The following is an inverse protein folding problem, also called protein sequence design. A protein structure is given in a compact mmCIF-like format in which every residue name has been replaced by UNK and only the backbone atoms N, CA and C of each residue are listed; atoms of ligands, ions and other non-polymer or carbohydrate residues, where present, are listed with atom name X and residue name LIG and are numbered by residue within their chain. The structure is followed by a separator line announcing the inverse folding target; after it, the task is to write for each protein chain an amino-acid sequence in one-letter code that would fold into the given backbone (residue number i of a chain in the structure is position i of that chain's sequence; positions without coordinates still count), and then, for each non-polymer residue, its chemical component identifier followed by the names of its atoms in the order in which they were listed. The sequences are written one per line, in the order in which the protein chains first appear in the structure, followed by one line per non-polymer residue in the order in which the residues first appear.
data_IF_909484184781
#
_entry.id   IF_909484184781
#
_cell.length_a   1.000
_cell.length_b   1.000
_cell.length_c   1.000
_cell.angle_alpha   90.00
_cell.angle_beta   90.00
_cell.angle_gamma   90.00
#
_symmetry.space_group_name_H-M   'P 1'
#
loop_
_entity.id
_entity.type
_entity.pdbx_description
1 polymer ?
#
# COMPACT_ATOMS: atom_id res chain seq x y z
N UNK A 1 -10.78 -33.04 3.94
CA UNK A 1 -11.77 -32.18 3.91
C UNK A 1 -11.54 -31.12 4.32
N UNK A 2 -11.31 -30.51 5.62
CA UNK A 2 -11.08 -28.97 5.87
C UNK A 2 -10.20 -28.51 5.27
N UNK A 3 -8.96 -28.98 4.69
CA UNK A 3 -7.47 -28.58 4.14
C UNK A 3 -8.60 -27.77 2.33
N UNK A 4 -9.04 -28.39 1.83
CA UNK A 4 -9.76 -28.65 0.44
C UNK A 4 -10.54 -27.54 0.14
N UNK A 5 -11.92 -27.29 1.62
CA UNK A 5 -12.22 -26.07 1.50
C UNK A 5 -11.86 -24.84 2.07
N UNK A 6 -10.62 -24.52 2.55
CA UNK A 6 -9.74 -23.38 3.22
C UNK A 6 -9.22 -23.05 1.70
N UNK A 7 -8.86 -23.97 0.90
CA UNK A 7 -8.08 -23.92 -0.56
C UNK A 7 -8.98 -23.23 -1.72
N UNK A 8 -10.46 -23.66 -1.70
CA UNK A 8 -11.02 -22.64 -2.52
C UNK A 8 -11.83 -22.07 -2.13
N UNK A 9 -12.04 -21.56 -1.15
CA UNK A 9 -12.48 -19.90 -0.12
C UNK A 9 -11.08 -19.42 -0.78
N UNK A 10 -9.97 -19.68 -0.71
CA UNK A 10 -8.25 -19.18 -1.07
C UNK A 10 -8.42 -18.75 -2.71
N UNK A 11 -8.74 -19.34 -3.09
CA UNK A 11 -8.92 -19.29 -4.45
C UNK A 11 -9.74 -17.95 -5.14
N UNK A 12 -10.77 -18.48 -4.36
CA UNK A 12 -11.73 -17.36 -5.05
C UNK A 12 -11.57 -15.76 -4.26
N UNK A 13 -11.15 -16.01 -3.45
CA UNK A 13 -10.57 -14.39 -2.62
C UNK A 13 -8.78 -13.81 -3.59
N UNK A 14 -8.88 -15.14 -4.30
CA UNK A 14 -7.46 -14.94 -5.12
C UNK A 14 -7.89 -13.94 -6.24
N UNK A 15 -8.63 -14.92 -6.96
CA UNK A 15 -9.70 -14.18 -8.20
C UNK A 15 -10.13 -13.15 -8.23
N UNK A 16 -10.90 -12.73 -6.93
CA UNK A 16 -11.98 -11.01 -6.51
C UNK A 16 -10.86 -9.99 -5.97
N UNK A 17 -9.78 -10.53 -5.38
CA UNK A 17 -9.34 -9.22 -4.31
C UNK A 17 -7.44 -9.24 -4.66
N UNK A 18 -6.52 -9.99 -5.57
CA UNK A 18 -5.46 -10.27 -5.75
C UNK A 18 -4.75 -9.35 -6.78
N UNK A 19 -5.77 -8.28 -7.59
CA UNK A 19 -4.92 -7.06 -8.28
C UNK A 19 -5.24 -5.95 -7.62
N UNK A 20 -6.27 -5.83 -6.47
CA UNK A 20 -6.23 -4.96 -5.67
C UNK A 20 -5.36 -4.63 -4.33
N UNK A 21 -5.42 -6.13 -3.76
CA UNK A 21 -4.07 -5.63 -3.14
C UNK A 21 -2.50 -5.52 -3.41
N UNK A 22 -2.28 -6.10 -5.11
CA UNK A 22 -1.26 -5.76 -5.53
C UNK A 22 -0.94 -3.98 -5.87
N UNK A 23 -2.14 -3.83 -6.20
CA UNK A 23 -2.10 -2.24 -6.46
C UNK A 23 -1.91 -1.10 -5.28
N UNK A 24 -2.31 -2.13 -3.96
CA UNK A 24 -2.54 -1.33 -2.74
C UNK A 24 -0.52 -1.26 -2.18
N UNK A 25 -0.58 -2.53 -1.78
CA UNK A 25 1.39 -2.92 -2.23
C UNK A 25 2.26 -2.23 -2.70
N UNK A 26 1.72 -2.19 -4.38
CA UNK A 26 2.40 -1.06 -5.52
C UNK A 26 2.60 0.20 -4.66
N UNK A 27 1.50 0.90 -4.64
CA UNK A 27 0.99 2.23 -3.84
C UNK A 27 2.11 2.45 -2.72
N UNK A 28 1.86 1.25 -1.78
CA UNK A 28 3.03 1.31 -0.68
C UNK A 28 4.40 1.64 -0.62
N UNK A 29 4.98 0.89 -1.98
CA UNK A 29 6.10 0.23 -1.69
C UNK A 29 6.99 0.96 -3.42
N UNK A 30 6.13 1.50 -3.90
CA UNK A 30 6.96 2.20 -5.19
C UNK A 30 7.97 1.25 -6.10
N UNK A 31 7.57 -0.42 -5.98
CA UNK A 31 8.58 -1.25 -6.15
C UNK A 31 7.71 -2.51 -6.93
N UNK A 32 7.32 -2.34 -8.04
CA UNK A 32 6.71 -3.53 -8.90
C UNK A 32 7.16 -5.16 -8.12
N UNK A 33 8.13 -5.23 -8.35
CA UNK A 33 8.76 -6.56 -8.07
C UNK A 33 8.67 -7.04 -6.44
N UNK A 34 8.87 -5.92 -5.10
CA UNK A 34 8.88 -5.89 -4.20
C UNK A 34 7.64 -6.11 -3.98
N UNK A 35 6.04 -5.67 -4.92
CA UNK A 35 4.75 -5.76 -4.69
C UNK A 35 4.43 -7.05 -5.08
N UNK A 36 4.97 -7.27 -6.04
CA UNK A 36 4.39 -8.81 -6.31
C UNK A 36 5.29 -10.09 -5.70
N UNK A 37 6.33 -10.07 -4.89
CA UNK A 37 6.57 -10.91 -3.56
C UNK A 37 5.41 -10.58 -2.98
N UNK A 38 5.70 -9.43 -1.61
CA UNK A 38 4.81 -9.16 -1.23
C UNK A 38 3.38 -9.37 -1.32
N UNK A 39 2.85 -9.41 -2.22
CA UNK A 39 1.25 -10.12 -2.84
C UNK A 39 1.28 -11.24 -2.76
N UNK A 40 1.96 -12.09 -2.90
CA UNK A 40 2.23 -13.75 -3.10
C UNK A 40 2.07 -13.99 -1.80
N UNK A 41 3.36 -13.72 -0.65
CA UNK A 41 3.54 -13.74 0.72
C UNK A 41 2.40 -13.13 1.72
N UNK A 42 1.37 -12.25 0.96
CA UNK A 42 0.14 -12.33 1.91
C UNK A 42 -1.16 -13.42 1.31
N UNK A 43 -0.92 -14.02 0.13
CA UNK A 43 -1.75 -14.98 0.25
C UNK A 43 -1.20 -16.31 1.25
N UNK A 44 -0.13 -16.43 0.79
CA UNK A 44 0.41 -17.52 1.91
C UNK A 44 0.30 -17.23 2.86
N UNK A 45 0.36 -16.11 4.04
CA UNK A 45 0.32 -15.68 5.61
C UNK A 45 -1.45 -16.18 5.10
N UNK A 46 -2.55 -15.40 4.18
CA UNK A 46 -3.78 -15.84 4.60
C UNK A 46 -4.28 -17.33 4.63
N UNK A 47 -3.75 -18.28 3.88
CA UNK A 47 -3.85 -19.32 3.86
C UNK A 47 -3.53 -19.68 5.43
N UNK A 48 -2.35 -19.71 5.65
CA UNK A 48 -2.17 -20.43 7.13
C UNK A 48 -3.33 -19.79 8.45
N UNK A 49 -3.75 -18.63 7.72
CA UNK A 49 -4.67 -17.73 9.04
C UNK A 49 -5.96 -18.10 8.75
N UNK A 50 -6.49 -18.55 7.47
CA UNK A 50 -8.21 -18.51 6.86
C UNK A 50 -9.00 -19.24 7.69
N UNK A 51 -8.16 -20.33 8.13
CA UNK A 51 -9.16 -21.38 9.33
C UNK A 51 -9.64 -20.23 10.68
N UNK A 52 -8.77 -19.98 10.88
CA UNK A 52 -9.03 -18.72 12.32
C UNK A 52 -9.54 -17.30 11.37
N UNK A 53 -9.93 -17.36 10.51
CA UNK A 53 -10.60 -15.98 10.15
C UNK A 53 -11.97 -16.22 10.49
N UNK A 54 -12.72 -15.33 11.41
CA UNK A 54 -14.01 -15.31 12.14
C UNK A 54 -15.18 -14.53 11.05
N UNK A 55 -14.90 -13.84 10.48
CA UNK A 55 -15.97 -12.68 9.70
C UNK A 55 -15.80 -11.67 10.06
N UNK A 56 -15.65 -11.33 11.27
CA UNK A 56 -15.45 -9.98 11.70
C UNK A 56 -15.28 -9.09 11.18
N UNK A 57 -14.80 -8.88 10.08
CA UNK A 57 -14.66 -7.89 9.00
C UNK A 57 -14.54 -8.45 7.65
N UNK A 58 -14.80 -7.46 6.42
CA UNK A 58 -14.47 -8.36 5.23
C UNK A 58 -13.41 -9.17 4.37
N UNK A 59 -13.61 -10.32 3.86
CA UNK A 59 -12.56 -10.88 3.52
C UNK A 59 -11.01 -9.63 2.86
N UNK A 60 -11.83 -8.89 1.73
CA UNK A 60 -10.96 -7.91 1.02
C UNK A 60 -10.09 -7.24 2.53
N UNK A 61 -10.90 -6.56 3.59
CA UNK A 61 -10.69 -6.07 4.53
C UNK A 61 -9.35 -6.45 5.24
N UNK A 62 -9.34 -7.87 5.80
CA UNK A 62 -8.67 -9.06 6.49
C UNK A 62 -7.44 -9.18 5.33
N UNK A 63 -7.33 -9.00 4.07
CA UNK A 63 -6.42 -9.11 2.97
C UNK A 63 -5.73 -7.95 3.25
N UNK A 64 -6.10 -6.99 3.26
CA UNK A 64 -5.60 -5.94 3.23
C UNK A 64 -4.54 -5.60 4.83
N UNK A 65 -5.25 -5.92 5.53
CA UNK A 65 -4.74 -6.00 7.53
C UNK A 65 -3.42 -7.16 6.97
N UNK A 66 -3.26 -8.11 6.19
CA UNK A 66 -2.06 -9.30 6.15
C UNK A 66 -0.77 -8.23 5.13
N UNK A 67 -1.28 -7.53 3.98
CA UNK A 67 -0.83 -7.42 3.13
C UNK A 67 0.06 -5.75 3.90
N UNK A 68 -0.95 -5.14 4.81
CA UNK A 68 -0.19 -4.09 5.45
C UNK A 68 0.97 -4.61 6.30
N UNK A 69 0.73 -5.50 6.82
CA UNK A 69 1.67 -6.32 8.25
C UNK A 69 2.83 -6.77 7.38
N UNK A 70 2.62 -7.46 6.00
CA UNK A 70 3.88 -7.91 4.85
C UNK A 70 4.95 -6.45 4.28
N UNK A 71 4.07 -5.49 4.40
CA UNK A 71 4.31 -5.05 3.55
C UNK A 71 5.43 -4.19 5.32
N UNK A 72 4.94 -3.80 6.26
CA UNK A 72 5.40 -3.14 7.39
C UNK A 72 7.02 -3.54 7.64
N UNK A 73 6.53 -5.43 7.79
CA UNK A 73 7.84 -6.49 7.91
C UNK A 73 8.95 -6.19 6.86
N UNK A 74 8.91 -6.06 5.83
CA UNK A 74 9.89 -5.57 4.57
C UNK A 74 10.52 -4.78 4.62
N UNK A 75 10.03 -3.57 4.98
CA UNK A 75 10.24 -2.25 5.77
C UNK A 75 11.38 -2.45 6.53
N UNK A 76 10.90 -3.19 7.78
CA UNK A 76 11.63 -3.32 8.62
C UNK A 76 12.77 -3.89 8.30
N UNK A 77 12.90 -4.96 7.62
CA UNK A 77 14.05 -5.67 7.40
C UNK A 77 14.89 -5.05 6.45
N UNK A 78 15.16 -4.09 5.78
CA UNK A 78 15.17 -3.18 4.96
C UNK A 78 15.98 -2.12 5.38
N UNK A 79 15.42 -1.60 6.95
CA UNK A 79 16.16 -0.20 7.21
C UNK A 79 17.66 -0.39 7.90
N UNK A 80 17.83 -1.64 8.36
CA UNK A 80 19.37 -1.69 8.88
C UNK A 80 20.66 -1.91 6.91
N UNK A 81 20.07 -2.49 6.63
CA UNK A 81 20.56 -2.52 4.81
C UNK A 81 20.59 -0.98 4.61
N UNK A 82 20.09 0.06 4.92
CA UNK A 82 20.30 1.19 4.41
C UNK A 82 21.15 1.63 5.29
N UNK A 83 21.23 1.32 6.47
CA UNK A 83 22.34 2.26 7.17
C UNK A 83 23.52 1.64 7.01
N UNK A 84 23.65 0.93 6.61
CA UNK A 84 24.82 0.64 6.17
C UNK A 84 25.26 0.44 4.91
N UNK A 85 24.42 0.76 3.72
CA UNK A 85 24.45 1.36 2.45
C UNK A 85 24.60 2.44 2.42
N UNK A 86 24.27 3.51 3.28
CA UNK A 86 24.26 4.95 3.14
C UNK A 86 25.81 4.84 3.57
N UNK A 87 26.17 4.48 4.73
CA UNK A 87 27.38 4.62 4.58
C UNK A 87 28.64 4.43 4.11
N UNK A 88 28.11 3.66 3.08
CA UNK A 88 28.97 3.16 1.84
C UNK A 88 28.51 3.98 0.19
N UNK A 89 27.54 4.92 0.58
CA UNK A 89 26.79 4.71 -0.73
C UNK A 89 26.83 6.23 -0.30
N UNK A 90 26.85 8.03 -0.56
CA UNK A 90 26.38 8.72 -0.42
C UNK A 90 26.00 9.19 -1.96
N UNK A 91 25.63 8.47 -2.84
CA UNK A 91 24.96 8.89 -4.08
C UNK A 91 24.30 7.34 -4.33
N UNK A 92 23.05 6.84 -3.66
CA UNK A 92 22.24 6.12 -4.24
C UNK A 92 20.61 6.66 -3.81
N UNK A 93 20.87 8.12 -4.32
CA UNK A 93 19.18 8.51 -4.98
C UNK A 93 18.02 7.42 -5.04
N UNK A 94 16.82 7.21 -4.29
CA UNK A 94 15.99 6.67 -5.11
C UNK A 94 16.11 6.41 -6.43
N UNK A 95 16.43 4.43 -5.96
CA UNK A 95 16.12 3.37 -7.04
C UNK A 95 15.38 3.93 -7.75
N UNK A 96 14.93 4.64 -8.93
CA UNK A 96 14.07 4.67 -9.72
C UNK A 96 13.63 3.75 -10.73
N UNK A 97 12.58 2.77 -9.89
CA UNK A 97 12.05 1.42 -10.42
C UNK A 97 10.86 2.10 -10.66
N UNK A 98 11.47 2.02 -12.46
CA UNK A 98 10.83 2.79 -13.58
C UNK A 98 8.95 2.48 -13.68
N UNK A 99 8.46 3.44 -13.04
CA UNK A 99 6.83 3.80 -13.34
C UNK A 99 6.66 4.87 -13.73
N UNK A 100 7.54 4.86 -15.16
CA UNK A 100 6.86 5.81 -16.36
C UNK A 100 5.80 4.72 -17.00
N UNK A 101 4.32 4.92 -17.35
CA UNK A 101 3.61 4.35 -18.24
C UNK A 101 4.34 4.87 -19.46
N UNK A 102 4.82 3.99 -19.79
CA UNK A 102 5.52 4.64 -21.32
C UNK A 102 4.20 5.05 -22.82
N UNK A 103 3.23 5.66 -22.10
CA UNK A 103 2.04 6.03 -23.00
C UNK A 103 1.25 7.19 -22.30
N UNK A 104 2.02 8.09 -22.41
CA UNK A 104 1.52 9.73 -21.62
C UNK A 104 1.02 9.93 -22.30
N UNK A 105 -0.67 10.09 -21.64
CA UNK A 105 -1.68 10.62 -21.81
C UNK A 105 -1.80 11.87 -20.62
N UNK A 106 -2.47 13.13 -20.54
CA UNK A 106 -2.22 14.19 -19.52
C UNK A 106 -3.04 13.23 -18.31
N UNK A 107 -3.76 12.22 -18.52
CA UNK A 107 -4.35 11.38 -17.50
C UNK A 107 -3.31 10.60 -16.76
N UNK A 108 -2.41 10.15 -17.58
CA UNK A 108 -0.87 9.47 -17.22
C UNK A 108 0.00 10.35 -16.61
N UNK A 109 0.11 11.26 -16.75
CA UNK A 109 0.68 12.17 -15.94
C UNK A 109 0.38 12.66 -14.78
N UNK A 110 -0.94 12.91 -14.68
CA UNK A 110 -1.58 13.19 -12.93
C UNK A 110 -1.33 12.10 -12.10
N UNK A 111 -1.22 10.92 -12.91
CA UNK A 111 -1.26 9.40 -12.28
C UNK A 111 0.24 9.60 -11.76
N UNK A 112 1.14 9.63 -12.85
CA UNK A 112 2.64 9.80 -12.48
C UNK A 112 2.99 10.84 -11.08
N UNK A 113 2.31 11.60 -11.15
CA UNK A 113 2.51 13.21 -10.32
C UNK A 113 2.19 12.52 -8.84
N UNK A 114 0.79 11.97 -8.75
CA UNK A 114 0.06 11.14 -7.48
C UNK A 114 1.43 10.08 -6.53
N UNK A 115 1.45 8.96 -7.63
CA UNK A 115 2.29 8.21 -7.52
C UNK A 115 3.77 8.53 -6.69
N UNK A 116 4.68 9.30 -7.59
CA UNK A 116 5.33 10.23 -6.98
C UNK A 116 5.32 10.67 -5.88
N UNK A 117 4.46 12.09 -5.65
CA UNK A 117 3.97 12.18 -4.17
C UNK A 117 3.73 11.56 -3.10
N UNK A 118 2.49 10.59 -3.40
CA UNK A 118 2.38 9.58 -1.93
C UNK A 118 3.91 8.75 -1.64
N UNK A 119 4.90 8.45 -2.94
CA UNK A 119 6.26 8.47 -2.31
C UNK A 119 7.12 8.98 -1.15
N UNK A 120 7.09 10.35 -1.23
CA UNK A 120 7.45 11.57 -0.71
C UNK A 120 6.67 11.88 0.60
N UNK A 121 5.64 10.99 0.92
CA UNK A 121 5.03 11.01 2.23
C UNK A 121 5.43 10.07 3.13
N UNK A 122 5.36 10.34 4.87
CA UNK A 122 5.48 9.50 5.58
C UNK A 122 4.76 8.58 5.84
N UNK A 123 4.97 7.14 5.75
CA UNK A 123 4.41 6.28 6.10
C UNK A 123 2.82 6.27 6.17
N UNK A 124 2.76 6.25 7.43
CA UNK A 124 1.19 6.60 8.23
C UNK A 124 0.52 7.57 7.14
N UNK A 125 0.79 8.67 6.45
CA UNK A 125 -0.10 9.10 5.44
C UNK A 125 -0.19 8.58 4.32
N UNK A 126 1.10 8.36 4.14
CA UNK A 126 0.82 7.17 2.34
C UNK A 126 -0.50 6.27 2.81
N UNK A 127 -0.24 5.52 3.86
CA UNK A 127 -1.34 4.32 4.04
C UNK A 127 -2.66 4.44 4.66
N UNK A 128 -2.48 5.61 5.12
CA UNK A 128 -4.55 6.53 5.29
C UNK A 128 -5.26 7.15 4.32
N UNK A 129 -4.04 7.80 3.07
CA UNK A 129 -5.14 8.14 2.03
C UNK A 129 -5.15 6.98 1.09
N UNK A 130 -4.45 6.11 0.55
CA UNK A 130 -4.73 5.12 -0.01
C UNK A 130 -5.91 4.64 0.35
N UNK A 131 -6.34 4.32 1.43
CA UNK A 131 -7.16 3.08 2.39
C UNK A 131 -8.51 4.51 1.98
N UNK A 132 -8.41 5.46 2.56
CA UNK A 132 -9.53 6.15 2.10
C UNK A 132 -9.83 7.09 1.39
N UNK A 133 -9.32 7.03 0.55
CA UNK A 133 -9.53 8.45 -1.14
C UNK A 133 -9.25 7.06 -2.34
N UNK A 134 -8.35 6.10 -1.71
CA UNK A 134 -8.37 5.22 -3.53
C UNK A 134 -8.90 4.48 -3.42
N UNK A 135 -8.94 3.88 -2.08
CA UNK A 135 -9.52 2.25 -2.32
C UNK A 135 -11.35 2.45 -1.25
N UNK A 136 -11.53 3.90 -0.62
CA UNK A 136 -12.92 4.15 -0.17
C UNK A 136 -13.54 3.49 0.92
N UNK A 137 -12.29 2.87 1.93
CA UNK A 137 -12.58 2.23 3.01
C UNK A 137 -13.06 3.26 3.86
N UNK A 138 -14.61 3.19 5.24
CA UNK A 138 -14.91 3.71 5.71
C UNK A 138 -13.79 4.19 6.73
N UNK A 139 -14.16 4.72 7.56
CA UNK A 139 -12.94 5.93 9.03
C UNK A 139 -12.93 4.43 9.66
N UNK A 140 -14.13 3.14 10.06
CA UNK A 140 -14.20 2.24 10.89
C UNK A 140 -13.08 1.86 9.98
N UNK A 141 -13.35 0.74 8.82
CA UNK A 141 -12.48 -0.23 8.49
C UNK A 141 -11.18 0.40 7.79
N UNK A 142 -10.54 1.46 7.40
CA UNK A 142 -9.41 2.27 7.87
C UNK A 142 -8.96 1.77 9.38
N UNK A 143 -9.52 2.15 10.23
CA UNK A 143 -9.40 1.87 12.03
C UNK A 143 -8.90 0.68 12.11
N UNK A 144 -9.51 -0.48 11.51
CA UNK A 144 -9.62 -1.35 11.92
C UNK A 144 -8.01 -2.57 11.06
N UNK A 145 -7.85 -1.72 9.47
CA UNK A 145 -6.64 -2.20 8.94
C UNK A 145 -5.37 -1.13 9.84
N UNK A 146 -5.30 -0.49 9.99
CA UNK A 146 -4.15 0.48 10.34
C UNK A 146 -4.19 -0.33 12.02
N UNK A 147 -4.89 -1.00 12.68
CA UNK A 147 -4.89 -0.60 14.36
C UNK A 147 -4.95 0.33 15.00
N UNK A 148 -5.56 1.62 14.11
CA UNK A 148 -5.68 3.00 14.60
C UNK A 148 -7.81 3.34 15.60
N UNK A 149 -6.90 4.55 16.41
CA UNK A 149 -8.69 4.72 16.79
C UNK A 149 -9.19 5.80 15.60
N UNK A 150 -10.37 5.56 15.44
CA UNK A 150 -11.14 6.50 14.04
C UNK A 150 -10.32 7.62 14.24
N UNK A 151 -10.69 8.73 15.70
CA UNK A 151 -9.96 9.61 15.80
C UNK A 151 -8.78 9.82 15.17
N UNK A 152 -7.84 8.98 15.21
CA UNK A 152 -6.47 8.92 14.76
C UNK A 152 -6.68 9.10 13.03
N UNK A 153 -7.18 8.24 12.46
CA UNK A 153 -7.71 8.11 11.16
C UNK A 153 -8.48 9.21 10.86
N UNK A 154 -8.94 10.06 11.12
CA UNK A 154 -9.81 11.44 10.73
C UNK A 154 -8.52 12.32 10.63
N UNK A 155 -7.85 12.84 12.12
CA UNK A 155 -6.81 13.66 12.30
C UNK A 155 -5.54 13.58 11.06
N UNK A 156 -5.33 12.23 11.34
CA UNK A 156 -3.86 11.65 10.38
C UNK A 156 -4.37 11.76 9.25
N UNK A 157 -5.54 11.97 8.30
CA UNK A 157 -6.28 11.72 7.15
C UNK A 157 -6.26 13.72 6.80
N UNK A 158 -6.20 14.34 7.42
CA UNK A 158 -6.76 15.62 7.31
C UNK A 158 -5.14 16.02 6.98
N UNK A 159 -4.04 16.11 7.98
CA UNK A 159 -2.79 16.03 7.53
C UNK A 159 -1.91 15.60 6.58
N UNK A 160 -2.37 14.35 6.22
CA UNK A 160 -2.29 13.57 5.45
C UNK A 160 -2.49 14.44 3.88
N UNK A 161 -3.39 14.41 3.56
CA UNK A 161 -3.82 15.66 2.33
C UNK A 161 -3.69 17.22 2.40
N UNK A 162 -3.16 17.39 3.10
CA UNK A 162 -2.31 18.97 3.30
C UNK A 162 -0.47 18.65 2.80
N UNK A 163 -0.15 17.29 3.46
CA UNK A 163 1.07 17.08 3.30
C UNK A 163 1.46 16.55 1.47
N UNK A 164 0.07 15.76 1.06
CA UNK A 164 -0.07 15.62 -0.29
C UNK A 164 0.14 16.71 -1.44
N UNK A 165 -1.03 17.85 -1.51
CA UNK A 165 -1.24 18.69 -1.44
C UNK A 165 0.56 19.41 -1.92
N UNK A 166 1.27 19.88 -1.18
CA UNK A 166 2.38 20.19 -1.19
C UNK A 166 3.35 19.51 -1.96
N UNK A 167 3.51 18.21 -1.30
CA UNK A 167 3.90 17.57 -2.61
C UNK A 167 3.92 17.76 -4.06
N UNK A 168 2.45 17.04 -4.25
CA UNK A 168 1.87 17.55 -5.51
C UNK A 168 2.37 18.60 -6.42
N UNK A 169 2.34 19.80 -5.37
CA UNK A 169 2.82 21.04 -6.21
C UNK A 169 4.08 21.04 -6.88
N UNK A 170 4.85 20.39 -5.82
CA UNK A 170 6.47 20.33 -5.76
C UNK A 170 7.37 19.38 -7.46
N UNK A 171 5.93 18.35 -7.55
CA UNK A 171 6.36 17.49 -8.40
C UNK A 171 5.98 18.04 -9.88
N UNK A 172 5.27 19.19 -9.45
CA UNK A 172 5.26 20.08 -11.09
C UNK A 172 3.66 19.67 -11.93
N UNK A 173 2.74 19.15 -10.68
CA UNK A 173 0.88 19.35 -10.89
C UNK A 173 0.86 21.00 -10.41
N UNK A 174 0.03 21.47 -11.46
CA UNK A 174 -0.36 22.72 -11.59
C UNK A 174 -1.64 22.12 -11.68
N UNK A 175 -2.70 22.47 -10.98
CA UNK A 175 -4.14 22.45 -10.95
C UNK A 175 -5.09 23.40 -12.21
N UNK A 176 -4.16 24.42 -12.02
CA UNK A 176 -4.53 25.80 -13.30
C UNK A 176 -4.10 25.66 -14.53
N UNK A 177 -4.74 24.96 -15.16
CA UNK A 177 -4.43 24.50 -17.18
C UNK A 177 -5.91 24.11 -17.86
#
# INVERSE_FOLDING_TARGET
MEGEWSIRKLNDWYERYSDEVFRYVLMMTGDREMAKDLTHDTYIKAYHAIDRFKGETSERNWLYRIARNATIDEFRKRKPFRFVADSFAATALLSTTEYLPEQVTQQGEYEAYLYRALQQLKRSYREVIILRKIKDLTVRETAEILGWSEGKVKTTLHRALEALKKQMLKEGYNHDA
#
